data_IF_701895059925
#
_entry.id   IF_701895059925
#
_cell.length_a   1.000
_cell.length_b   1.000
_cell.length_c   1.000
_cell.angle_alpha   90.00
_cell.angle_beta   90.00
_cell.angle_gamma   90.00
#
_symmetry.space_group_name_H-M   'P 1'
#
loop_
_entity.id
_entity.type
_entity.pdbx_description
1 polymer ?
#
# COMPACT_ATOMS: atom_id res chain seq x y z
N UNK A 1 -24.72 -2.19 43.19
CA UNK A 1 -23.53 -1.98 42.43
C UNK A 1 -23.62 -1.46 41.13
N UNK A 2 -23.43 -0.38 41.03
CA UNK A 2 -23.95 0.71 39.64
C UNK A 2 -22.42 0.30 38.96
N UNK A 3 -22.75 0.01 37.55
CA UNK A 3 -21.99 -0.58 36.90
C UNK A 3 -21.60 1.46 35.85
N UNK A 4 -20.67 1.79 36.07
CA UNK A 4 -20.06 2.99 35.30
C UNK A 4 -19.95 2.62 33.80
N UNK A 5 -20.83 3.38 33.07
CA UNK A 5 -20.54 3.34 31.56
C UNK A 5 -19.44 4.23 31.05
N UNK A 6 -18.21 4.20 31.09
CA UNK A 6 -17.28 5.15 30.76
C UNK A 6 -17.65 5.37 29.09
N UNK A 7 -18.05 6.47 28.56
CA UNK A 7 -18.52 7.26 27.55
C UNK A 7 -17.00 7.87 27.06
N UNK A 8 -16.32 7.22 26.05
CA UNK A 8 -15.46 7.67 25.26
C UNK A 8 -16.06 8.86 24.35
N UNK A 9 -15.39 9.96 24.64
CA UNK A 9 -16.05 11.16 24.12
C UNK A 9 -14.95 10.98 22.75
N UNK A 10 -15.37 10.71 21.76
CA UNK A 10 -14.42 11.29 20.50
C UNK A 10 -14.71 12.61 20.21
N UNK A 11 -13.36 13.00 20.59
CA UNK A 11 -13.04 14.63 20.06
C UNK A 11 -13.50 14.62 18.49
N UNK A 12 -14.97 15.17 17.79
CA UNK A 12 -14.74 15.70 17.14
C UNK A 12 -14.16 16.91 16.19
N UNK A 13 -12.88 16.36 15.39
CA UNK A 13 -13.00 17.60 15.11
C UNK A 13 -13.62 18.84 14.39
N UNK A 14 -13.67 19.93 14.36
CA UNK A 14 -14.23 20.91 14.04
C UNK A 14 -14.29 20.68 12.44
N UNK A 15 -15.46 20.61 11.66
CA UNK A 15 -15.06 20.27 10.37
C UNK A 15 -14.35 22.27 9.75
N UNK A 16 -13.70 21.93 9.01
CA UNK A 16 -12.95 22.76 8.06
C UNK A 16 -14.18 23.81 7.27
N UNK A 17 -13.92 25.30 7.38
CA UNK A 17 -14.89 26.41 6.65
C UNK A 17 -14.72 26.19 4.99
N UNK A 18 -16.14 25.96 4.22
CA UNK A 18 -15.73 25.97 2.83
C UNK A 18 -14.76 26.64 1.90
N UNK A 19 -14.16 28.18 2.53
CA UNK A 19 -13.25 28.91 1.98
C UNK A 19 -11.69 27.79 2.47
N UNK A 20 -11.82 27.62 3.53
CA UNK A 20 -9.96 26.67 3.95
C UNK A 20 -10.10 25.12 3.41
N UNK A 21 -11.45 24.74 3.17
CA UNK A 21 -11.46 23.26 1.86
C UNK A 21 -10.91 23.53 0.24
N UNK A 22 -11.45 25.13 0.38
CA UNK A 22 -11.06 25.70 -1.08
C UNK A 22 -9.71 25.71 -1.50
N UNK A 23 -9.27 26.77 -0.19
CA UNK A 23 -7.59 27.15 0.03
C UNK A 23 -6.84 25.70 -0.50
N UNK A 24 -7.32 24.68 0.45
CA UNK A 24 -6.28 23.61 0.57
C UNK A 24 -6.22 22.78 -0.39
N UNK A 25 -7.71 22.46 -1.10
CA UNK A 25 -7.64 21.49 -2.64
C UNK A 25 -6.87 22.32 -3.79
N UNK A 26 -6.54 23.43 -3.51
CA UNK A 26 -5.80 24.50 -4.24
C UNK A 26 -4.82 24.04 -4.25
N UNK A 27 -3.87 24.44 -3.11
CA UNK A 27 -2.70 23.78 -2.23
C UNK A 27 -2.17 22.33 -2.69
N UNK A 28 -3.63 21.59 -2.83
CA UNK A 28 -2.50 20.28 -2.77
C UNK A 28 -2.62 20.16 -4.44
N UNK A 29 -3.40 20.79 -5.46
CA UNK A 29 -3.26 20.59 -6.78
C UNK A 29 -1.93 21.21 -6.99
N UNK A 30 -1.48 22.02 -6.62
CA UNK A 30 -0.63 23.15 -6.98
C UNK A 30 0.86 21.89 -6.40
N UNK A 31 1.16 21.85 -5.06
CA UNK A 31 1.99 21.06 -4.85
C UNK A 31 2.03 19.69 -4.92
N UNK A 32 1.43 18.71 -5.59
CA UNK A 32 1.35 17.54 -5.87
C UNK A 32 1.44 17.29 -7.78
N UNK A 33 0.77 18.45 -8.09
CA UNK A 33 0.55 18.23 -9.79
C UNK A 33 0.32 17.27 -10.41
N UNK A 34 -0.58 17.13 -11.60
CA UNK A 34 -1.18 16.28 -12.58
C UNK A 34 0.27 15.13 -12.78
N UNK A 35 0.46 14.21 -12.03
CA UNK A 35 1.32 13.08 -13.32
C UNK A 35 1.29 13.55 -14.68
N UNK A 36 2.30 12.61 -15.03
CA UNK A 36 2.48 12.53 -16.54
C UNK A 36 1.18 11.11 -17.05
N UNK A 37 0.04 11.32 -17.94
CA UNK A 37 -1.13 10.20 -17.81
C UNK A 37 -0.52 9.22 -18.73
N UNK A 38 1.21 9.08 -19.59
CA UNK A 38 1.69 8.13 -20.50
C UNK A 38 1.68 7.43 -19.21
N UNK A 39 2.29 7.81 -17.77
CA UNK A 39 3.35 7.60 -17.06
C UNK A 39 2.63 6.41 -16.23
N UNK A 40 0.75 6.93 -15.82
CA UNK A 40 0.32 6.76 -14.69
C UNK A 40 -0.42 5.68 -15.15
N UNK A 41 -1.08 6.16 -16.60
CA UNK A 41 -2.65 5.22 -17.12
C UNK A 41 -3.17 3.82 -16.95
N UNK A 42 -1.67 2.66 -17.01
CA UNK A 42 -1.79 1.28 -16.77
C UNK A 42 -2.49 1.46 -15.13
N UNK A 43 -2.10 1.91 -14.45
CA UNK A 43 -2.64 2.00 -12.79
C UNK A 43 -4.15 1.60 -12.65
N UNK A 44 -4.87 2.42 -13.80
CA UNK A 44 -6.18 1.98 -13.88
C UNK A 44 -6.51 0.99 -14.90
N UNK A 45 -5.94 0.83 -15.27
CA UNK A 45 -6.05 -0.86 -16.35
C UNK A 45 -6.50 -2.33 -15.43
N UNK A 46 -6.67 -2.24 -13.94
CA UNK A 46 -5.87 -3.44 -13.63
C UNK A 46 -6.81 -3.18 -12.32
N UNK A 47 -7.46 -4.82 -11.98
CA UNK A 47 -7.35 -5.47 -10.29
C UNK A 47 -6.50 -5.36 -9.69
N UNK A 48 -5.96 -5.36 -8.85
CA UNK A 48 -4.81 -5.87 -7.99
C UNK A 48 -5.22 -6.77 -6.83
N UNK A 49 -4.63 -7.76 -6.45
CA UNK A 49 -5.11 -8.75 -6.06
C UNK A 49 -4.09 -8.28 -4.40
N UNK A 50 -4.77 -8.15 -3.65
CA UNK A 50 -4.15 -7.46 -2.44
C UNK A 50 -3.64 -8.58 -1.74
N UNK A 51 -2.25 -8.99 -1.74
CA UNK A 51 -1.11 -9.55 -1.08
C UNK A 51 -1.55 -10.99 -1.62
N UNK A 52 -1.37 -10.84 -3.30
CA UNK A 52 -1.78 -12.47 -4.58
C UNK A 52 -3.30 -12.46 -4.19
N UNK A 53 -3.56 -13.62 -5.04
CA UNK A 53 -4.56 -14.57 -4.68
C UNK A 53 -4.50 -15.28 -3.76
N UNK A 54 -4.57 -14.75 -2.49
CA UNK A 54 -4.49 -15.54 -0.85
C UNK A 54 -6.15 -16.24 -0.97
N UNK A 55 -6.05 -17.10 0.10
CA UNK A 55 -7.24 -17.82 0.96
C UNK A 55 -7.32 -18.95 -0.23
N UNK A 56 -8.58 -19.90 0.93
CA UNK A 56 -8.17 -21.34 0.30
C UNK A 56 -7.25 -22.51 0.17
N UNK A 57 -6.54 -22.05 1.22
CA UNK A 57 -5.22 -22.56 1.57
C UNK A 57 -4.31 -22.23 1.02
N UNK A 58 -3.97 -21.08 0.52
CA UNK A 58 -2.82 -20.06 0.14
C UNK A 58 -2.79 -19.05 1.10
N UNK A 59 -1.45 -18.86 1.82
CA UNK A 59 -0.84 -17.70 2.37
C UNK A 59 -0.75 -16.17 1.50
N UNK A 60 -1.23 -15.07 2.59
CA UNK A 60 -1.20 -13.93 1.93
C UNK A 60 0.51 -13.78 1.78
N UNK A 61 0.72 -13.21 0.47
CA UNK A 61 2.42 -12.63 0.17
C UNK A 61 3.04 -14.15 0.29
N UNK A 62 2.80 -15.36 -0.58
CA UNK A 62 3.52 -16.09 -0.28
C UNK A 62 3.66 -16.64 -2.35
N UNK A 63 3.97 -17.71 -2.24
CA UNK A 63 4.60 -18.11 -3.97
C UNK A 63 3.20 -18.69 -4.44
N UNK A 64 2.51 -19.44 -3.87
CA UNK A 64 0.81 -19.87 -4.56
C UNK A 64 0.15 -18.80 -4.37
N UNK A 65 0.14 -17.63 -3.31
CA UNK A 65 -0.91 -16.95 -3.70
C UNK A 65 -0.54 -15.39 -5.20
N UNK A 66 0.76 -16.00 -5.29
CA UNK A 66 1.28 -14.93 -6.43
C UNK A 66 1.16 -15.39 -7.41
N UNK A 67 1.42 -16.93 -7.34
CA UNK A 67 0.84 -17.89 -8.79
C UNK A 67 -0.58 -17.82 -9.60
N UNK A 68 -1.38 -17.71 -8.43
CA UNK A 68 -2.63 -18.02 -8.86
C UNK A 68 -3.37 -16.43 -8.87
N UNK A 69 -2.57 -15.45 -8.82
CA UNK A 69 -2.93 -13.93 -9.30
C UNK A 69 -2.39 -14.45 -11.06
N UNK A 70 -1.32 -14.49 -11.07
CA UNK A 70 -0.88 -14.54 -12.37
C UNK A 70 -1.68 -15.66 -13.37
N UNK A 71 -2.21 -16.51 -12.40
CA UNK A 71 -3.41 -17.17 -13.42
C UNK A 71 -4.60 -16.62 -13.72
N UNK A 72 -4.64 -16.54 -12.82
CA UNK A 72 -6.23 -15.12 -12.92
C UNK A 72 -6.15 -14.01 -13.80
N UNK A 73 -5.22 -13.09 -14.20
CA UNK A 73 -4.79 -12.11 -14.70
C UNK A 73 -4.97 -10.91 -14.14
N UNK A 74 -4.58 -11.03 -13.03
CA UNK A 74 -4.75 -9.95 -11.98
C UNK A 74 -3.48 -9.40 -11.60
N UNK A 75 -3.22 -7.88 -11.32
CA UNK A 75 -1.95 -7.14 -10.80
C UNK A 75 -1.85 -7.71 -9.83
N UNK A 76 -0.76 -7.42 -9.25
CA UNK A 76 -0.47 -8.32 -7.70
C UNK A 76 -0.27 -6.60 -7.12
N UNK A 77 -0.27 -7.01 -5.63
CA UNK A 77 -0.32 -6.31 -4.61
C UNK A 77 0.61 -6.84 -3.56
N UNK A 78 1.98 -6.66 -3.02
CA UNK A 78 2.60 -6.74 -2.08
C UNK A 78 3.08 -6.41 -1.05
N UNK A 79 3.30 -6.83 -0.08
CA UNK A 79 4.30 -6.11 1.17
C UNK A 79 5.02 -6.21 1.45
N UNK A 80 6.73 -5.28 1.32
CA UNK A 80 7.80 -5.45 2.34
C UNK A 80 8.14 -5.03 3.07
N UNK A 81 8.67 -5.92 4.20
CA UNK A 81 9.35 -5.57 5.32
C UNK A 81 11.25 -5.56 5.06
N UNK A 82 11.95 -5.27 6.02
CA UNK A 82 12.87 -5.05 6.05
C UNK A 82 13.87 -5.98 6.99
N UNK A 83 14.55 -7.28 6.50
CA UNK A 83 15.38 -8.52 7.33
C UNK A 83 16.46 -7.57 7.90
N UNK A 84 17.35 -8.16 9.00
CA UNK A 84 18.21 -7.42 10.17
C UNK A 84 19.57 -6.87 9.19
N UNK A 85 19.64 -7.75 7.93
CA UNK A 85 20.63 -7.39 6.86
C UNK A 85 20.36 -6.48 5.53
N UNK A 86 19.35 -5.76 5.62
CA UNK A 86 18.84 -4.70 5.27
C UNK A 86 17.71 -5.38 3.93
N UNK A 87 17.75 -6.73 3.74
CA UNK A 87 17.62 -7.19 2.42
C UNK A 87 15.77 -6.84 2.28
N UNK A 88 14.98 -6.57 1.37
CA UNK A 88 13.72 -6.52 1.05
C UNK A 88 12.67 -8.05 1.42
N UNK A 89 12.05 -8.43 1.78
CA UNK A 89 11.34 -9.66 2.49
C UNK A 89 9.87 -9.41 1.99
N UNK A 90 9.10 -9.98 1.26
CA UNK A 90 7.83 -10.30 0.93
C UNK A 90 7.10 -10.70 2.30
N UNK A 91 6.37 -9.56 2.91
CA UNK A 91 5.48 -10.37 4.56
C UNK A 91 5.10 -9.04 4.76
N UNK A 92 3.89 -8.95 5.23
CA UNK A 92 2.80 -7.93 5.95
C UNK A 92 3.39 -7.63 7.21
N UNK A 93 3.18 -8.70 8.04
CA UNK A 93 3.43 -8.20 9.98
C UNK A 93 4.66 -7.72 10.06
N UNK A 94 4.85 -7.30 11.41
CA UNK A 94 6.07 -6.83 12.10
C UNK A 94 6.80 -7.94 12.92
N UNK A 95 6.03 -8.92 13.04
CA UNK A 95 6.53 -10.23 13.52
C UNK A 95 6.14 -11.63 12.89
N UNK A 96 6.67 -13.05 13.24
CA UNK A 96 6.12 -13.76 12.83
C UNK A 96 5.13 -14.55 13.30
N UNK A 97 4.71 -14.38 14.68
CA UNK A 97 3.60 -14.84 14.97
C UNK A 97 2.46 -15.59 14.46
N UNK A 98 1.95 -14.86 13.75
CA UNK A 98 0.78 -14.95 13.36
C UNK A 98 0.76 -16.26 12.09
N UNK A 99 1.82 -16.03 11.49
CA UNK A 99 1.86 -16.97 9.78
C UNK A 99 2.81 -18.40 9.98
N UNK A 100 4.29 -17.55 10.94
CA UNK A 100 5.43 -18.63 10.68
C UNK A 100 5.09 -19.34 12.33
N UNK A 101 4.10 -18.72 13.39
CA UNK A 101 4.30 -19.13 14.68
C UNK A 101 5.36 -19.17 15.65
N UNK A 102 6.37 -17.85 15.50
CA UNK A 102 7.69 -17.49 15.97
C UNK A 102 7.34 -16.29 16.31
N UNK A 103 7.95 -15.57 17.67
CA UNK A 103 7.88 -14.40 18.20
C UNK A 103 8.56 -13.38 17.81
N UNK A 104 9.22 -13.89 16.97
CA UNK A 104 10.60 -12.85 16.71
C UNK A 104 10.22 -11.79 16.02
N UNK A 105 10.47 -10.60 16.05
CA UNK A 105 10.13 -9.68 14.88
C UNK A 105 10.48 -10.03 13.27
N UNK A 106 10.31 -9.64 12.32
CA UNK A 106 10.80 -9.62 10.96
C UNK A 106 12.31 -9.09 11.17
N UNK A 107 12.91 -8.09 11.63
CA UNK A 107 13.87 -7.06 11.65
C UNK A 107 15.29 -8.04 12.47
N UNK A 108 14.55 -9.18 13.04
CA UNK A 108 15.67 -9.62 13.53
C UNK A 108 15.98 -10.62 13.51
N UNK A 109 16.14 -10.91 12.19
CA UNK A 109 16.20 -12.53 11.25
C UNK A 109 17.30 -11.73 10.07
N UNK A 110 17.82 -12.46 9.36
CA UNK A 110 19.10 -11.95 7.98
C UNK A 110 17.64 -12.96 7.27
N UNK A 111 18.40 -12.70 5.79
CA UNK A 111 17.48 -12.93 4.36
C UNK A 111 18.06 -14.41 5.11
N UNK A 112 19.03 -14.78 5.12
CA UNK A 112 19.05 -16.24 5.08
C UNK A 112 18.48 -17.05 5.96
N UNK A 113 18.52 -16.34 7.59
CA UNK A 113 17.38 -17.13 8.23
C UNK A 113 16.34 -17.02 7.79
N UNK A 114 15.89 -16.04 7.34
CA UNK A 114 14.32 -15.99 7.15
C UNK A 114 13.71 -17.28 5.81
N UNK A 115 14.97 -17.37 5.15
CA UNK A 115 14.76 -18.89 3.52
C UNK A 115 14.42 -20.00 4.38
N UNK A 116 15.06 -20.34 5.74
CA UNK A 116 14.78 -21.59 6.60
C UNK A 116 13.72 -21.38 7.24
N UNK A 117 12.80 -20.18 7.28
CA UNK A 117 11.19 -20.39 7.63
C UNK A 117 10.29 -20.99 6.73
N UNK A 118 8.82 -21.56 7.42
CA UNK A 118 7.97 -22.05 7.20
C UNK A 118 7.28 -21.33 7.38
N UNK A 119 5.99 -21.38 7.02
CA UNK A 119 4.66 -21.37 7.26
C UNK A 119 4.05 -22.64 8.01
N UNK A 120 2.89 -21.68 8.78
CA UNK A 120 2.40 -22.76 9.65
C UNK A 120 1.32 -23.78 8.69
N UNK A 121 0.68 -22.86 7.84
CA UNK A 121 -0.52 -23.87 7.06
C UNK A 121 -0.14 -24.20 5.19
N UNK A 122 1.06 -24.57 5.03
CA UNK A 122 1.15 -24.45 3.78
C UNK A 122 3.24 -24.75 3.56
N UNK A 123 2.99 -25.25 1.91
CA UNK A 123 4.56 -25.64 1.64
C UNK A 123 5.28 -24.71 1.32
N UNK A 124 4.38 -23.40 1.13
CA UNK A 124 5.29 -22.39 0.54
C UNK A 124 6.39 -21.57 1.85
N UNK A 125 7.40 -20.94 1.58
CA UNK A 125 8.04 -20.00 2.18
C UNK A 125 8.05 -18.30 1.83
N UNK A 126 8.41 -17.61 2.78
CA UNK A 126 8.84 -16.22 2.59
C UNK A 126 9.94 -16.02 1.97
N UNK A 127 9.31 -15.07 0.82
CA UNK A 127 10.48 -15.19 -0.25
C UNK A 127 11.20 -13.63 0.18
N UNK A 128 11.95 -12.84 -0.78
CA UNK A 128 12.38 -11.64 -1.19
C UNK A 128 11.84 -11.47 -2.43
N UNK A 129 12.09 -9.70 -2.52
CA UNK A 129 11.05 -8.93 -3.51
C UNK A 129 12.26 -9.21 -4.85
N UNK A 130 13.45 -9.77 -4.87
CA UNK A 130 14.13 -9.99 -6.23
C UNK A 130 13.37 -11.48 -6.59
N UNK A 131 13.01 -12.50 -5.90
CA UNK A 131 12.57 -13.78 -6.14
C UNK A 131 10.71 -13.25 -6.35
N UNK A 132 10.16 -12.50 -6.09
CA UNK A 132 9.03 -12.05 -6.78
C UNK A 132 8.96 -11.32 -8.15
N UNK A 133 9.80 -10.50 -7.93
CA UNK A 133 10.31 -10.14 -9.27
C UNK A 133 10.77 -11.20 -10.55
N UNK A 134 11.27 -12.18 -10.04
CA UNK A 134 11.59 -13.47 -11.39
C UNK A 134 9.90 -13.72 -11.48
N UNK A 135 9.45 -13.94 -10.24
CA UNK A 135 8.14 -14.92 -10.42
C UNK A 135 7.08 -14.42 -11.77
N UNK A 136 6.81 -12.98 -11.44
CA UNK A 136 6.17 -12.27 -12.39
C UNK A 136 6.55 -11.92 -13.56
N UNK A 137 8.00 -12.19 -13.65
CA UNK A 137 8.31 -11.54 -15.02
C UNK A 137 7.99 -10.55 -16.08
N UNK A 138 7.17 -9.78 -15.39
CA UNK A 138 6.80 -8.19 -16.16
C UNK A 138 5.47 -8.92 -16.45
N UNK A 139 4.34 -10.30 -16.50
CA UNK A 139 3.16 -10.72 -16.92
C UNK A 139 2.26 -9.72 -16.23
N UNK A 140 1.94 -9.30 -15.65
CA UNK A 140 1.29 -8.33 -14.94
C UNK A 140 2.13 -6.90 -14.11
N UNK A 141 1.16 -6.46 -13.78
CA UNK A 141 2.38 -4.81 -12.73
C UNK A 141 1.86 -5.35 -11.14
N UNK A 142 2.73 -4.77 -10.65
CA UNK A 142 2.88 -4.72 -9.14
C UNK A 142 2.43 -3.45 -8.74
N UNK A 143 2.22 -3.48 -7.52
CA UNK A 143 2.19 -2.69 -6.17
C UNK A 143 2.50 -2.98 -4.84
N UNK A 144 4.25 -2.43 -4.83
CA UNK A 144 4.95 -2.83 -3.52
C UNK A 144 4.69 -1.90 -2.45
N UNK A 145 3.86 -2.32 -1.43
CA UNK A 145 3.76 -1.70 -0.46
C UNK A 145 4.92 -1.77 0.78
N UNK A 146 5.90 -0.67 0.94
CA UNK A 146 7.00 -0.73 1.98
C UNK A 146 6.61 -0.09 3.19
N UNK A 147 6.79 -1.29 3.98
CA UNK A 147 6.53 -1.00 5.47
C UNK A 147 7.15 0.02 6.30
N UNK A 148 6.52 0.41 6.97
CA UNK A 148 7.52 1.66 7.74
C UNK A 148 6.45 2.08 9.25
N UNK A 149 7.34 2.50 10.05
CA UNK A 149 6.60 3.24 11.40
C UNK A 149 7.73 4.20 12.01
N UNK A 150 7.07 4.57 13.04
CA UNK A 150 7.50 5.74 13.85
C UNK A 150 9.00 5.15 14.10
N UNK A 151 10.09 6.09 13.71
CA UNK A 151 11.51 6.27 14.12
C UNK A 151 12.11 5.09 12.89
N UNK A 152 11.69 4.47 11.92
CA UNK A 152 12.24 3.52 10.65
C UNK A 152 12.45 4.38 10.25
N UNK A 153 14.20 3.81 9.74
CA UNK A 153 15.09 3.85 9.10
C UNK A 153 14.84 3.55 6.89
N UNK A 154 13.95 4.68 6.99
CA UNK A 154 13.17 4.38 5.54
C UNK A 154 14.23 4.42 4.31
N UNK A 155 15.14 5.15 4.15
CA UNK A 155 16.22 5.59 3.77
C UNK A 155 16.90 3.66 3.27
N UNK A 156 17.47 3.07 3.84
CA UNK A 156 17.51 2.09 3.86
C UNK A 156 16.79 0.64 3.32
N UNK A 157 15.75 0.91 3.48
CA UNK A 157 14.55 0.25 2.45
C UNK A 157 14.41 0.36 1.25
N UNK A 158 14.09 1.81 1.31
CA UNK A 158 14.01 2.34 -0.30
C UNK A 158 14.80 2.20 -1.29
N UNK A 159 16.19 2.45 -0.34
CA UNK A 159 17.52 1.63 -1.09
C UNK A 159 17.31 0.61 -1.86
N UNK A 160 17.42 -0.37 -0.72
CA UNK A 160 17.52 -1.74 -1.17
C UNK A 160 16.42 -2.06 -1.95
N UNK A 161 15.18 -2.00 -2.17
CA UNK A 161 13.76 -1.64 -2.75
C UNK A 161 14.41 -1.21 -4.31
N UNK A 162 15.17 -0.11 -4.55
CA UNK A 162 15.39 0.28 -5.83
C UNK A 162 16.26 0.07 -6.66
N UNK A 163 17.20 -0.82 -5.52
CA UNK A 163 18.42 -1.58 -6.19
C UNK A 163 18.16 -2.99 -6.58
N UNK A 164 16.55 -3.41 -6.17
CA UNK A 164 16.10 -4.58 -6.65
C UNK A 164 15.69 -4.43 -7.97
N UNK A 165 14.89 -3.38 -7.82
CA UNK A 165 13.83 -3.37 -9.08
C UNK A 165 15.32 -2.49 -10.25
N UNK A 166 16.23 -2.45 -9.83
CA UNK A 166 17.51 -1.65 -11.01
C UNK A 166 17.01 -2.98 -11.99
N UNK A 167 16.59 -2.38 -13.36
CA UNK A 167 16.48 -3.64 -14.33
C UNK A 167 15.32 -4.06 -14.51
N UNK A 168 14.31 -4.29 -13.60
CA UNK A 168 12.75 -4.95 -13.70
C UNK A 168 12.27 -3.97 -14.97
N UNK A 169 11.89 -4.65 -16.31
CA UNK A 169 11.13 -4.21 -17.29
C UNK A 169 9.87 -4.02 -16.76
N UNK A 170 9.09 -4.90 -16.11
CA UNK A 170 7.73 -4.90 -15.88
C UNK A 170 6.89 -3.75 -15.35
N UNK A 171 5.85 -3.57 -15.30
CA UNK A 171 5.01 -2.61 -15.09
C UNK A 171 4.88 -2.51 -13.03
N UNK A 172 5.26 -1.35 -12.61
CA UNK A 172 5.63 -1.53 -11.40
C UNK A 172 5.68 -0.09 -10.23
N UNK A 173 4.87 -0.05 -9.27
CA UNK A 173 5.15 0.97 -8.93
C UNK A 173 5.35 0.81 -6.90
N UNK A 174 5.54 1.78 -6.28
CA UNK A 174 6.16 1.69 -4.84
C UNK A 174 4.98 2.13 -4.19
N UNK A 175 4.29 2.36 -3.29
CA UNK A 175 3.77 2.77 -2.34
C UNK A 175 4.07 2.93 -0.76
N UNK A 176 3.76 3.73 -0.10
CA UNK A 176 3.39 3.25 1.54
C UNK A 176 2.69 4.37 1.96
N UNK A 177 2.58 4.11 3.72
CA UNK A 177 1.40 5.04 4.28
C UNK A 177 2.64 6.29 4.63
N UNK A 178 4.41 6.20 4.79
CA UNK A 178 5.24 6.82 5.32
C UNK A 178 4.89 7.67 3.99
N UNK A 179 5.09 9.09 3.96
CA UNK A 179 5.55 9.58 2.83
C UNK A 179 6.65 10.28 2.78
N UNK A 180 7.44 9.63 3.88
CA UNK A 180 8.98 9.72 3.29
C UNK A 180 9.31 9.09 2.36
N UNK A 181 8.53 7.56 2.41
CA UNK A 181 8.87 6.75 1.34
C UNK A 181 8.78 7.32 -0.07
N UNK A 182 7.65 8.10 -0.55
CA UNK A 182 7.64 8.36 -1.78
C UNK A 182 8.01 9.48 -2.40
N UNK A 183 8.49 10.39 -1.39
CA UNK A 183 9.67 11.56 -1.23
C UNK A 183 11.23 10.77 -1.37
N UNK A 184 11.21 9.70 -0.76
CA UNK A 184 12.80 9.34 -1.19
C UNK A 184 13.08 8.84 -2.58
N UNK A 185 12.10 8.32 -3.36
CA UNK A 185 11.93 7.72 -4.54
C UNK A 185 11.96 8.41 -5.88
N UNK A 186 11.03 9.79 -5.28
CA UNK A 186 10.77 11.22 -5.94
C UNK A 186 11.89 12.03 -6.28
N UNK A 187 12.92 11.49 -5.61
CA UNK A 187 14.80 12.33 -5.29
C UNK A 187 15.68 11.48 -5.65
N UNK A 188 15.54 9.56 -5.33
CA UNK A 188 17.14 9.04 -5.79
C UNK A 188 16.36 8.05 -6.52
N UNK A 189 15.26 8.10 -6.81
CA UNK A 189 14.76 6.89 -8.49
C UNK A 189 13.26 7.02 -8.59
N UNK A 190 13.64 8.34 -9.28
CA UNK A 190 12.22 9.49 -10.48
C UNK A 190 11.82 8.11 -11.34
N UNK A 191 12.54 7.09 -11.94
CA UNK A 191 11.92 6.42 -12.61
C UNK A 191 10.91 5.99 -12.15
N UNK A 192 11.09 5.60 -10.81
CA UNK A 192 10.05 4.41 -10.03
C UNK A 192 8.96 5.20 -9.63
N UNK A 193 7.64 4.35 -10.10
CA UNK A 193 6.15 5.35 -9.41
C UNK A 193 6.04 5.44 -8.51
N UNK A 194 5.39 6.32 -7.61
CA UNK A 194 5.14 5.90 -6.69
C UNK A 194 4.07 6.93 -5.81
N UNK A 195 3.65 6.44 -4.68
CA UNK A 195 2.32 6.28 -4.29
C UNK A 195 2.18 6.72 -2.74
N UNK A 196 1.06 7.02 -2.57
CA UNK A 196 1.02 7.62 -0.40
C UNK A 196 -0.31 6.72 -0.95
N UNK A 197 -0.27 5.93 0.66
CA UNK A 197 -1.74 5.08 1.09
C UNK A 197 -1.92 5.93 2.49
N UNK A 198 -3.36 6.35 2.48
CA UNK A 198 -3.68 6.44 3.39
C UNK A 198 -5.27 5.96 4.11
N UNK A 199 -5.65 6.39 5.38
CA UNK A 199 -6.57 5.87 5.98
C UNK A 199 -6.80 6.74 7.14
N UNK A 200 -8.03 6.67 7.16
CA UNK A 200 -8.64 7.90 8.59
C UNK A 200 -9.07 7.10 9.38
N UNK A 201 -8.81 5.76 10.30
CA UNK A 201 -9.38 4.94 10.97
C UNK A 201 -8.21 5.20 12.33
N UNK A 202 -8.43 4.72 13.28
CA UNK A 202 -7.36 4.67 14.45
C UNK A 202 -6.12 3.94 14.39
N UNK A 203 -5.57 3.51 13.15
CA UNK A 203 -4.89 2.46 12.84
C UNK A 203 -3.63 3.05 12.08
N UNK A 204 -4.37 4.50 11.25
CA UNK A 204 -3.65 5.40 10.32
C UNK A 204 -2.89 6.51 10.88
N UNK A 205 -1.75 7.33 10.18
CA UNK A 205 -1.46 8.41 10.43
C UNK A 205 -1.84 9.81 9.95
N UNK A 206 -2.97 9.54 9.37
CA UNK A 206 -3.61 10.64 8.33
C UNK A 206 -5.41 10.66 8.49
N UNK A 207 -5.49 10.36 9.86
CA UNK A 207 -7.02 10.84 10.56
C UNK A 207 -7.52 12.19 10.65
N UNK A 208 -6.67 13.16 10.61
CA UNK A 208 -7.16 14.45 10.79
C UNK A 208 -7.31 14.87 8.83
N UNK A 209 -7.99 15.66 9.32
CA UNK A 209 -7.84 16.07 7.38
C UNK A 209 -6.58 17.14 7.19
N UNK A 210 -6.00 17.68 7.84
CA UNK A 210 -4.47 19.16 8.42
C UNK A 210 -3.46 17.84 8.40
N UNK A 211 -3.23 16.19 8.34
CA UNK A 211 -2.71 15.00 8.40
C UNK A 211 -2.50 14.99 7.15
N UNK A 212 -3.48 14.72 6.26
CA UNK A 212 -3.60 14.20 4.83
C UNK A 212 -3.10 15.18 4.17
N UNK A 213 -3.36 16.45 4.15
CA UNK A 213 -2.52 17.74 3.35
C UNK A 213 -1.13 17.62 3.48
N UNK A 214 -1.02 17.57 4.58
CA UNK A 214 1.09 17.62 5.24
C UNK A 214 0.92 16.34 4.55
N UNK A 215 0.78 14.88 4.84
CA UNK A 215 1.19 13.53 3.78
C UNK A 215 1.46 13.68 2.51
N UNK A 216 0.82 14.41 1.79
CA UNK A 216 0.08 14.87 0.17
C UNK A 216 1.24 15.42 -0.20
N UNK A 217 1.54 16.51 0.91
CA UNK A 217 2.61 17.51 0.97
C UNK A 217 3.88 17.03 0.55
N UNK A 218 4.48 16.38 1.60
CA UNK A 218 5.81 15.83 1.98
C UNK A 218 5.97 14.44 1.15
N UNK A 219 4.82 13.40 0.47
CA UNK A 219 5.26 12.72 -0.01
C UNK A 219 5.01 13.27 -2.02
N UNK A 220 4.68 14.18 -2.51
CA UNK A 220 4.15 14.63 -3.85
C UNK A 220 3.99 13.07 -4.24
N UNK A 221 3.34 12.51 -4.59
CA UNK A 221 2.88 10.86 -4.63
C UNK A 221 2.19 11.32 -6.52
N UNK A 222 2.62 9.77 -7.36
CA UNK A 222 1.98 10.41 -8.18
C UNK A 222 0.66 9.37 -8.56
N UNK A 223 0.17 8.85 -7.20
CA UNK A 223 -0.60 8.26 -7.14
C UNK A 223 -0.93 8.10 -5.66
N UNK A 224 -2.56 8.19 -5.24
CA UNK A 224 -2.97 7.44 -3.97
C UNK A 224 -3.33 6.18 -3.62
N UNK A 225 -3.41 5.48 -2.73
CA UNK A 225 -4.31 4.00 -2.60
C UNK A 225 -4.88 4.61 -0.86
N UNK A 226 -6.72 4.68 -1.16
CA UNK A 226 -6.87 5.62 -0.38
C UNK A 226 -8.38 4.44 0.30
N UNK A 227 -8.43 4.46 2.03
CA UNK A 227 -9.06 3.09 2.06
C UNK A 227 -10.40 3.21 1.97
N UNK A 228 -10.95 2.15 1.60
CA UNK A 228 -12.39 2.25 0.59
C UNK A 228 -14.09 3.02 1.80
N UNK A 229 -13.29 2.30 3.12
CA UNK A 229 -14.82 2.71 4.10
C UNK A 229 -14.63 4.21 4.29
N UNK A 230 -13.41 4.99 4.06
CA UNK A 230 -13.14 6.30 3.83
C UNK A 230 -13.45 7.15 2.83
N UNK A 231 -14.47 6.38 1.44
CA UNK A 231 -15.04 7.17 0.54
C UNK A 231 -16.53 7.21 0.81
N UNK A 232 -17.15 8.11 0.04
CA UNK A 232 -16.66 9.29 -0.58
C UNK A 232 -15.38 10.56 0.24
N UNK A 233 -15.01 10.86 -0.40
CA UNK A 233 -14.10 11.86 0.19
C UNK A 233 -13.94 13.24 -0.73
N UNK A 234 -14.28 14.14 -0.28
CA UNK A 234 -14.31 15.35 -1.23
C UNK A 234 -12.70 15.62 -1.76
N UNK A 235 -11.60 15.32 -0.33
CA UNK A 235 -10.02 15.67 -1.01
C UNK A 235 -9.94 15.03 -1.90
N UNK A 236 -10.11 13.91 -1.85
CA UNK A 236 -10.13 12.10 -3.06
C UNK A 236 -10.22 12.71 -4.24
N UNK A 237 -11.86 13.23 -3.90
CA UNK A 237 -12.70 13.49 -5.88
C UNK A 237 -12.05 14.88 -6.23
N UNK A 238 -11.30 15.77 -5.38
CA UNK A 238 -10.50 16.68 -6.34
C UNK A 238 -9.38 16.58 -6.16
N UNK A 239 -8.91 15.74 -5.65
CA UNK A 239 -7.40 15.20 -6.59
C UNK A 239 -7.43 14.35 -7.81
N UNK A 240 -8.62 13.43 -7.71
CA UNK A 240 -9.10 12.13 -9.33
C UNK A 240 -9.49 13.63 -10.17
N UNK A 241 -10.27 14.29 -9.96
CA UNK A 241 -10.46 14.94 -11.03
C UNK A 241 -9.06 15.95 -11.61
N UNK A 242 -8.18 16.28 -10.71
CA UNK A 242 -7.10 17.00 -11.00
C UNK A 242 -6.12 15.96 -11.78
N UNK A 243 -6.55 14.63 -12.14
CA UNK A 243 -6.07 13.98 -12.74
C UNK A 243 -4.82 12.57 -12.18
N UNK A 244 -5.04 13.01 -10.58
CA UNK A 244 -4.57 12.48 -9.79
C UNK A 244 -4.58 10.75 -9.79
N UNK A 245 -4.57 9.29 -10.05
CA UNK A 245 -5.20 8.02 -10.21
C UNK A 245 -5.38 7.36 -8.63
N UNK A 246 -6.59 6.87 -8.33
CA UNK A 246 -6.74 6.85 -7.37
C UNK A 246 -7.03 5.24 -6.93
N UNK A 247 -6.27 4.72 -6.48
CA UNK A 247 -6.82 3.15 -6.15
C UNK A 247 -7.31 3.42 -4.28
N UNK A 248 -8.08 2.03 -4.83
CA UNK A 248 -8.97 2.07 -3.30
C UNK A 248 -8.41 0.48 -2.75
N UNK A 249 -8.07 0.43 -1.36
CA UNK A 249 -8.49 -0.91 -0.58
C UNK A 249 -8.81 -1.06 1.07
N UNK A 250 -9.07 -1.55 1.51
CA UNK A 250 -9.18 -3.34 1.13
C UNK A 250 -10.33 -3.57 0.52
N UNK A 251 -10.78 -3.69 -0.82
CA UNK A 251 -11.87 -4.09 -1.07
C UNK A 251 -12.46 -5.79 -1.57
N UNK A 252 -13.33 -6.18 -0.28
CA UNK A 252 -13.10 -7.15 0.35
C UNK A 252 -14.33 -7.75 -0.14
N UNK A 253 -15.68 -7.11 -0.24
CA UNK A 253 -17.49 -7.15 -0.59
C UNK A 253 -17.62 -6.52 -1.90
N UNK A 254 -18.58 -7.60 -2.21
CA UNK A 254 -19.59 -6.72 -3.65
C UNK A 254 -20.09 -5.12 -3.04
N UNK A 255 -20.46 -4.70 -2.10
CA UNK A 255 -20.41 -3.52 -1.68
C UNK A 255 -19.17 -2.52 -1.38
N UNK A 256 -18.06 -2.49 -1.06
CA UNK A 256 -16.61 -2.07 -1.28
C UNK A 256 -16.58 -2.11 -2.71
N UNK A 257 -16.50 -2.61 -3.37
CA UNK A 257 -16.18 -2.86 -5.05
C UNK A 257 -17.58 -1.78 -5.67
N UNK A 258 -18.92 -1.77 -5.17
CA UNK A 258 -19.54 -0.48 -5.91
C UNK A 258 -19.26 0.43 -5.30
N UNK A 259 -18.35 0.83 -4.10
CA UNK A 259 -18.55 1.99 -3.71
C UNK A 259 -16.96 2.21 -4.58
N UNK A 260 -16.04 1.32 -4.63
CA UNK A 260 -14.47 1.12 -5.42
C UNK A 260 -14.42 1.63 -6.79
N UNK A 261 -15.80 1.44 -7.47
CA UNK A 261 -16.46 1.47 -9.08
C UNK A 261 -16.87 2.92 -9.04
N UNK A 262 -17.73 3.66 -7.78
CA UNK A 262 -17.91 4.82 -7.97
C UNK A 262 -16.72 5.93 -7.64
N UNK A 263 -15.84 5.52 -6.42
CA UNK A 263 -15.27 6.57 -6.22
C UNK A 263 -13.73 6.27 -6.25
N UNK A 264 -13.47 5.48 -6.85
CA UNK A 264 -11.81 5.23 -7.16
C UNK A 264 -11.29 5.04 -8.93
N UNK A 265 -10.29 4.46 -9.33
CA UNK A 265 -9.69 4.35 -10.33
C UNK A 265 -9.44 2.61 -10.89
N UNK A 266 -9.08 1.95 -9.58
CA UNK A 266 -8.67 0.59 -9.89
C UNK A 266 -8.76 0.49 -8.31
N UNK A 267 -9.00 -1.04 -7.66
CA UNK A 267 -9.44 -1.28 -6.76
C UNK A 267 -7.90 -2.47 -6.48
N UNK A 268 -8.03 -2.37 -5.16
CA UNK A 268 -6.64 -3.19 -4.46
C UNK A 268 -7.88 -4.23 -3.23
N UNK A 269 -7.70 -5.44 -3.70
CA UNK A 269 -9.15 -6.33 -3.74
C UNK A 269 -8.32 -7.92 -3.02
N UNK A 270 -9.42 -8.78 -2.25
CA UNK A 270 -9.07 -9.92 -1.67
C UNK A 270 -10.96 -10.13 -1.62
N UNK A 271 -10.84 -11.47 -1.75
CA UNK A 271 -11.45 -12.37 -1.28
C UNK A 271 -13.10 -12.00 -1.97
N UNK A 272 -14.46 -11.86 -1.28
CA UNK A 272 -15.92 -11.60 -2.42
C UNK A 272 -15.52 -9.86 -2.96
N UNK A 273 -14.34 -9.34 -2.47
CA UNK A 273 -14.18 -8.41 -3.39
C UNK A 273 -13.71 -8.28 -4.67
N UNK A 274 -12.84 -9.44 -5.18
CA UNK A 274 -12.45 -9.68 -6.44
C UNK A 274 -13.51 -9.82 -7.66
N UNK A 275 -13.21 -9.99 -8.85
CA UNK A 275 -14.26 -9.96 -9.68
C UNK A 275 -15.10 -11.31 -10.07
#
# INVERSE_FOLDING_TARGET
>A
MRAARSACRYSRSMPLSRSMRSLLSRLDRRIVGPPDPARVGWLRQWTYAHRGLHGAGRIENSCGAFQAALEAGLGIECDIQRSRDDWPMVFHDWDFARLVGRPERTEALTRAEWRELAYLESEDRPMDLAELLALVAGTVPLLIEIKSRKRYDVTKTCRRVAETLAGYGGLHAVMSFDPRVSRWFGRHSPATLRGLVMREDEHGYTQRPWQRHLALWIAQPEFIAYHVAALPNPMVAGLREAGLPVLTWTVNSPEARAVAGDYADAPIAEGAGLP
#
